data_IF_630423938499
#
_entry.id   IF_630423938499
#
_cell.length_a   1.000
_cell.length_b   1.000
_cell.length_c   1.000
_cell.angle_alpha   90.00
_cell.angle_beta   90.00
_cell.angle_gamma   90.00
#
_symmetry.space_group_name_H-M   'P 1'
#
loop_
_entity.id
_entity.type
_entity.pdbx_description
1 polymer ?
#
# COMPACT_ATOMS: atom_id res chain seq x y z
N UNK A 1 52.03 49.56 34.87
CA UNK A 1 52.55 49.00 35.99
C UNK A 1 51.50 48.13 36.85
N UNK A 2 52.12 46.69 37.52
CA UNK A 2 53.20 46.40 37.43
C UNK A 2 52.42 45.06 38.11
N UNK A 3 53.24 43.62 37.46
CA UNK A 3 53.51 42.72 37.98
C UNK A 3 53.56 42.36 39.81
N UNK A 4 52.79 40.88 40.02
CA UNK A 4 53.47 39.67 40.39
C UNK A 4 54.37 39.75 41.74
N UNK A 5 54.58 38.50 42.90
CA UNK A 5 55.14 37.36 42.37
C UNK A 5 54.72 36.25 43.19
N UNK A 6 54.89 35.29 42.75
CA UNK A 6 55.64 33.92 43.10
C UNK A 6 54.81 32.65 43.71
N UNK A 7 54.58 31.55 43.74
CA UNK A 7 55.63 30.24 43.77
C UNK A 7 56.09 29.57 45.22
N UNK A 8 55.40 28.44 44.95
CA UNK A 8 56.07 26.85 45.31
C UNK A 8 55.81 26.05 45.88
N UNK A 9 57.11 25.34 44.83
CA UNK A 9 56.52 24.01 44.53
C UNK A 9 57.51 22.78 45.25
N UNK A 10 56.95 21.48 45.83
CA UNK A 10 58.66 20.78 46.75
C UNK A 10 57.66 19.52 46.46
N UNK A 11 58.29 18.43 45.43
CA UNK A 11 59.13 17.15 45.36
C UNK A 11 59.01 16.52 46.96
N UNK A 12 58.65 15.25 46.68
CA UNK A 12 59.64 13.90 45.86
C UNK A 12 58.98 12.52 46.53
N UNK A 13 58.38 11.54 45.60
CA UNK A 13 59.40 10.64 45.01
C UNK A 13 59.70 9.38 45.97
N UNK A 14 59.78 8.05 45.25
CA UNK A 14 60.38 7.07 45.24
C UNK A 14 59.37 6.09 45.99
N UNK A 15 58.96 4.74 44.92
CA UNK A 15 58.51 3.31 45.46
C UNK A 15 59.63 2.34 45.48
N UNK A 16 59.58 1.59 46.81
CA UNK A 16 60.06 0.28 46.41
C UNK A 16 59.24 -0.55 47.37
N UNK A 17 58.74 -1.94 47.23
CA UNK A 17 59.38 -2.95 46.50
C UNK A 17 59.34 -4.50 46.84
N UNK A 18 58.74 -5.18 45.84
CA UNK A 18 58.99 -6.83 46.41
C UNK A 18 58.23 -7.41 47.71
N UNK A 19 57.61 -8.39 47.64
CA UNK A 19 58.09 -10.12 47.37
C UNK A 19 56.73 -10.44 48.33
N UNK A 20 55.39 -11.34 48.32
CA UNK A 20 55.26 -12.60 48.47
C UNK A 20 55.53 -13.12 49.92
N UNK A 21 54.19 -13.94 50.68
CA UNK A 21 54.35 -14.83 50.92
C UNK A 21 52.96 -14.71 51.86
N UNK A 22 52.23 -16.50 51.52
CA UNK A 22 50.87 -16.74 51.40
C UNK A 22 50.72 -16.88 53.29
N UNK A 23 49.50 -16.52 53.67
CA UNK A 23 49.29 -17.23 55.08
C UNK A 23 47.49 -17.36 54.87
N UNK A 24 47.60 -19.19 55.11
CA UNK A 24 45.98 -19.31 55.04
C UNK A 24 45.95 -19.27 56.35
N UNK A 25 43.93 -19.15 56.59
CA UNK A 25 43.17 -19.97 57.57
C UNK A 25 42.03 -18.94 57.83
N UNK A 26 40.97 -19.70 57.67
CA UNK A 26 39.61 -19.56 57.92
C UNK A 26 39.35 -19.08 59.56
N UNK A 27 38.48 -18.55 59.59
CA UNK A 27 37.05 -19.54 60.86
C UNK A 27 35.86 -18.32 60.60
N UNK A 28 34.31 -18.69 59.87
CA UNK A 28 33.46 -18.03 59.95
C UNK A 28 32.76 -17.13 61.22
N UNK A 29 32.03 -16.14 60.73
CA UNK A 29 31.06 -15.97 61.78
C UNK A 29 29.95 -15.26 61.06
N UNK A 30 28.36 -15.73 61.18
CA UNK A 30 27.15 -14.88 60.92
C UNK A 30 26.64 -14.13 59.41
N UNK A 31 25.68 -15.00 59.25
CA UNK A 31 24.89 -14.15 57.76
C UNK A 31 23.69 -12.79 59.19
N UNK A 32 23.99 -11.77 57.91
CA UNK A 32 22.85 -10.83 58.11
C UNK A 32 22.19 -10.90 57.02
N UNK A 33 21.30 -10.87 56.40
CA UNK A 33 20.35 -10.71 55.59
C UNK A 33 19.62 -9.22 55.66
N UNK A 34 19.76 -8.62 55.14
CA UNK A 34 19.22 -7.13 54.71
C UNK A 34 19.82 -6.49 53.00
N UNK A 35 19.02 -5.98 52.04
CA UNK A 35 17.84 -5.63 51.85
C UNK A 35 18.05 -5.31 50.69
N UNK A 36 16.70 -5.25 49.34
CA UNK A 36 16.27 -4.43 48.58
C UNK A 36 17.07 -3.52 47.83
N UNK A 37 17.46 -2.78 47.24
CA UNK A 37 16.57 -3.07 46.01
C UNK A 37 17.33 -3.00 44.08
N UNK A 38 16.50 -3.86 43.33
CA UNK A 38 17.38 -3.71 42.28
C UNK A 38 16.30 -2.44 41.49
N UNK A 39 16.94 -1.36 41.07
CA UNK A 39 16.49 0.02 40.60
C UNK A 39 16.47 -0.59 38.82
N UNK A 40 15.08 -1.99 38.64
CA UNK A 40 14.88 -1.74 36.93
C UNK A 40 13.85 -0.85 36.67
N UNK A 41 14.84 0.22 35.91
CA UNK A 41 14.57 1.36 35.54
C UNK A 41 13.40 0.66 34.27
N UNK A 42 12.35 0.43 34.54
CA UNK A 42 11.23 0.41 33.29
C UNK A 42 11.40 1.59 31.94
N UNK A 43 12.24 1.03 30.91
CA UNK A 43 12.03 2.23 29.97
C UNK A 43 11.15 1.76 29.64
N UNK A 44 10.04 2.40 29.89
CA UNK A 44 8.52 2.54 29.13
C UNK A 44 8.88 2.97 27.69
N UNK A 45 8.98 2.39 26.95
CA UNK A 45 8.94 2.74 25.16
C UNK A 45 7.08 3.97 25.67
N UNK A 46 7.26 4.82 25.81
CA UNK A 46 6.51 6.14 24.99
C UNK A 46 6.96 6.46 23.79
N UNK A 47 6.68 5.85 23.02
CA UNK A 47 6.74 6.03 21.62
C UNK A 47 5.72 7.16 21.53
N UNK A 48 6.48 8.23 21.12
CA UNK A 48 5.90 10.07 20.76
C UNK A 48 4.69 8.78 19.40
N UNK A 49 3.40 9.32 20.47
CA UNK A 49 2.52 9.95 18.73
C UNK A 49 2.71 11.06 17.85
N UNK A 50 3.92 10.78 17.23
CA UNK A 50 4.50 11.33 16.06
C UNK A 50 2.70 12.16 15.44
N UNK A 51 3.31 13.25 15.41
CA UNK A 51 2.14 14.07 14.35
C UNK A 51 2.51 13.46 13.08
N UNK A 52 1.30 13.38 12.47
CA UNK A 52 1.31 12.83 10.78
C UNK A 52 2.40 13.90 9.48
N UNK A 53 2.97 13.59 9.06
CA UNK A 53 3.81 14.57 8.33
C UNK A 53 3.79 13.66 7.16
N UNK A 54 3.99 15.33 6.46
CA UNK A 54 3.94 14.89 4.63
C UNK A 54 4.57 13.31 3.94
N UNK A 55 5.49 13.16 4.34
CA UNK A 55 6.35 12.51 4.03
C UNK A 55 5.95 10.79 4.54
N UNK A 56 5.23 10.87 5.43
CA UNK A 56 4.46 9.74 6.51
C UNK A 56 2.78 9.81 5.15
N UNK A 57 2.41 10.44 5.37
CA UNK A 57 1.16 10.60 4.50
C UNK A 57 1.19 10.09 2.90
N UNK A 58 2.73 10.53 2.29
CA UNK A 58 2.95 10.07 0.83
C UNK A 58 3.13 8.93 0.90
N UNK A 59 4.11 8.69 2.08
CA UNK A 59 4.33 6.95 1.81
C UNK A 59 3.12 6.24 1.81
N UNK A 60 2.43 6.26 3.03
CA UNK A 60 0.69 5.36 3.07
C UNK A 60 0.22 5.06 1.94
N UNK A 61 0.08 6.42 0.55
CA UNK A 61 -0.45 7.29 -0.15
C UNK A 61 0.00 6.36 -1.81
N UNK A 62 1.02 6.07 -1.33
CA UNK A 62 1.98 5.19 -2.77
C UNK A 62 1.51 3.97 -2.19
N UNK A 63 1.51 3.28 -0.99
CA UNK A 63 1.39 1.94 -0.66
C UNK A 63 -0.08 1.22 -0.99
N UNK A 64 -1.11 2.54 -1.01
CA UNK A 64 -2.43 2.85 -1.22
C UNK A 64 -2.54 2.61 -2.80
N UNK A 65 -1.93 3.11 -3.33
CA UNK A 65 -1.76 3.29 -4.92
C UNK A 65 -1.09 1.66 -5.27
N UNK A 66 0.05 0.93 -4.60
CA UNK A 66 0.28 -0.11 -5.42
C UNK A 66 -0.87 -1.56 -5.45
N UNK A 67 -2.34 -1.51 -4.67
CA UNK A 67 -3.22 -2.10 -4.57
C UNK A 67 -4.03 -1.81 -6.00
N UNK A 68 -3.55 -0.74 -7.08
CA UNK A 68 -4.09 -0.05 -8.06
C UNK A 68 -5.66 0.15 -7.89
N UNK A 69 -6.28 0.61 -9.13
CA UNK A 69 -7.57 1.52 -8.75
C UNK A 69 -8.67 0.27 -8.79
N UNK A 70 -8.71 -0.31 -7.39
CA UNK A 70 -9.77 -1.57 -7.25
C UNK A 70 -11.14 -0.83 -6.81
N UNK A 71 -12.25 -1.62 -7.42
CA UNK A 71 -13.32 -1.47 -6.61
C UNK A 71 -13.23 -2.05 -5.36
N UNK A 72 -13.61 -1.54 -4.49
CA UNK A 72 -13.76 -1.77 -2.96
C UNK A 72 -14.63 -1.32 -2.36
N UNK A 73 -15.10 -2.31 -1.33
CA UNK A 73 -16.43 -1.91 -0.36
C UNK A 73 -15.79 -1.55 1.35
N UNK A 74 -16.25 -0.52 2.09
CA UNK A 74 -15.55 -0.32 3.75
C UNK A 74 -16.55 0.29 4.20
N UNK A 75 -16.66 0.45 5.75
CA UNK A 75 -17.14 1.06 6.21
C UNK A 75 -16.85 2.48 6.93
N UNK A 76 -17.27 3.40 6.60
CA UNK A 76 -16.54 4.59 7.02
C UNK A 76 -17.79 5.22 8.31
N UNK A 77 -17.09 5.68 9.17
CA UNK A 77 -17.68 6.72 10.05
C UNK A 77 -17.46 7.78 10.82
N UNK A 78 -17.73 8.77 10.14
CA UNK A 78 -17.25 10.19 11.31
C UNK A 78 -17.71 10.56 12.18
N UNK A 79 -16.87 11.19 13.17
CA UNK A 79 -17.45 11.24 14.85
C UNK A 79 -16.77 13.18 14.44
N UNK A 80 -17.99 13.82 14.91
CA UNK A 80 -17.92 15.23 15.20
C UNK A 80 -18.92 15.80 16.10
N UNK A 81 -18.92 16.81 16.37
CA UNK A 81 -20.25 17.39 16.67
C UNK A 81 -21.28 18.19 15.62
N UNK A 82 -21.72 17.42 15.14
CA UNK A 82 -22.31 17.39 14.01
C UNK A 82 -23.86 17.00 13.94
N UNK A 83 -24.60 16.78 12.65
CA UNK A 83 -26.48 16.30 12.88
C UNK A 83 -26.16 14.96 12.62
N UNK A 84 -26.97 14.77 13.28
CA UNK A 84 -26.95 12.68 13.24
C UNK A 84 -26.51 11.87 11.55
N UNK A 85 -27.09 12.36 10.79
CA UNK A 85 -26.96 12.02 9.56
C UNK A 85 -25.37 11.95 9.30
N UNK A 86 -24.62 12.76 9.67
CA UNK A 86 -23.32 12.56 9.64
C UNK A 86 -22.62 12.19 10.06
N UNK A 87 -22.86 11.26 11.38
CA UNK A 87 -21.82 10.04 12.52
C UNK A 87 -22.64 9.23 11.81
N UNK A 88 -23.52 8.69 11.39
CA UNK A 88 -24.31 7.25 10.88
C UNK A 88 -23.04 6.76 10.23
N UNK A 89 -22.72 5.61 10.34
CA UNK A 89 -21.52 4.51 9.97
C UNK A 89 -22.10 4.22 8.64
N UNK A 90 -21.72 4.28 7.87
CA UNK A 90 -21.95 3.89 6.00
C UNK A 90 -21.03 2.89 5.40
N UNK A 91 -21.71 2.07 5.43
CA UNK A 91 -21.01 0.57 3.88
C UNK A 91 -21.09 1.42 2.76
N UNK A 92 -20.10 1.98 2.50
CA UNK A 92 -19.77 2.50 1.24
C UNK A 92 -19.40 1.45 -0.03
N UNK A 93 -19.96 1.88 -1.15
CA UNK A 93 -19.29 0.78 -1.99
C UNK A 93 -18.89 2.14 -3.34
N UNK A 94 -17.47 1.67 -3.44
CA UNK A 94 -16.52 2.30 -4.52
C UNK A 94 -16.52 1.21 -5.76
N UNK A 95 -16.76 2.11 -6.95
CA UNK A 95 -16.71 1.12 -8.39
C UNK A 95 -16.40 2.43 -9.18
N UNK A 96 -14.77 1.76 -9.74
CA UNK A 96 -14.56 3.17 -10.45
C UNK A 96 -13.85 4.46 -9.78
N UNK A 97 -13.81 3.94 -8.58
CA UNK A 97 -13.17 5.68 -8.01
C UNK A 97 -14.04 6.46 -7.14
N UNK A 98 -15.52 5.78 -7.71
CA UNK A 98 -16.48 7.01 -7.51
C UNK A 98 -17.81 5.94 -6.67
N UNK A 99 -18.30 6.56 -5.70
CA UNK A 99 -18.79 6.24 -4.34
C UNK A 99 -20.82 6.05 -5.33
N UNK A 100 -20.54 4.44 -5.67
CA UNK A 100 -22.43 4.30 -6.23
C UNK A 100 -23.18 4.05 -5.55
N UNK A 101 -22.43 3.70 -4.30
CA UNK A 101 -23.80 3.13 -3.00
C UNK A 101 -23.57 3.70 -1.80
N UNK A 102 -24.32 4.35 -0.93
CA UNK A 102 -23.79 4.00 0.62
C UNK A 102 -25.30 3.52 1.41
N UNK A 103 -25.06 2.75 1.77
CA UNK A 103 -25.99 2.00 3.29
C UNK A 103 -25.56 2.16 4.10
N UNK A 104 -26.84 2.73 5.22
CA UNK A 104 -26.47 2.69 6.93
C UNK A 104 -25.99 1.10 7.16
N UNK A 105 -25.30 1.54 7.80
CA UNK A 105 -23.89 -0.31 8.06
C UNK A 105 -24.91 -1.00 9.29
N UNK A 106 -26.15 -0.39 10.10
CA UNK A 106 -27.06 -0.77 11.00
C UNK A 106 -28.48 -1.82 10.62
N UNK A 107 -28.75 -0.44 9.73
CA UNK A 107 -30.10 -0.35 9.01
C UNK A 107 -29.97 -1.04 8.08
N UNK A 108 -29.46 -0.97 7.47
CA UNK A 108 -29.66 -1.33 5.82
C UNK A 108 -30.10 -0.15 5.05
N UNK A 109 -30.27 1.08 5.50
CA UNK A 109 -31.54 1.63 4.54
C UNK A 109 -30.41 2.82 3.57
N UNK A 110 -30.44 3.68 2.69
CA UNK A 110 -29.49 3.88 1.82
C UNK A 110 -29.63 5.60 2.38
N UNK A 111 -27.98 6.15 2.39
CA UNK A 111 -27.78 6.70 2.82
C UNK A 111 -27.82 7.84 1.71
N UNK A 112 -27.23 9.22 2.09
CA UNK A 112 -26.73 10.52 0.91
C UNK A 112 -25.20 10.23 0.94
N UNK A 113 -24.83 9.62 -0.52
CA UNK A 113 -23.46 9.67 -0.60
C UNK A 113 -22.49 10.65 -0.94
N UNK A 114 -23.60 11.73 -0.58
CA UNK A 114 -22.31 13.06 -0.58
C UNK A 114 -21.82 13.34 0.52
N UNK A 115 -22.27 12.78 1.65
CA UNK A 115 -21.95 12.96 3.34
C UNK A 115 -20.70 12.06 3.19
N UNK A 116 -20.26 11.05 2.42
CA UNK A 116 -19.12 9.74 2.69
C UNK A 116 -18.04 10.30 1.75
N UNK A 117 -16.70 9.14 2.38
CA UNK A 117 -15.70 9.84 1.09
C UNK A 117 -15.14 8.12 0.77
N UNK A 118 -14.41 8.53 -0.58
CA UNK A 118 -13.02 7.54 -1.07
C UNK A 118 -11.90 7.67 0.21
N UNK A 119 -11.01 6.58 0.01
CA UNK A 119 -9.73 6.39 0.34
C UNK A 119 -9.52 7.66 0.22
N UNK A 120 -9.38 7.64 -1.36
CA UNK A 120 -8.69 9.15 -1.68
C UNK A 120 -9.22 10.32 -0.88
N UNK A 121 -10.53 10.32 -0.69
CA UNK A 121 -11.06 11.57 -0.01
C UNK A 121 -10.73 11.80 1.32
N UNK A 122 -10.21 10.65 2.41
CA UNK A 122 -9.77 10.59 3.58
C UNK A 122 -8.24 11.12 3.72
N UNK A 123 -7.44 10.67 2.41
CA UNK A 123 -6.16 11.08 2.34
C UNK A 123 -6.10 12.45 1.69
N UNK A 124 -7.52 13.12 1.20
CA UNK A 124 -7.23 14.26 1.06
C UNK A 124 -7.78 15.11 1.94
N UNK A 125 -8.61 14.52 3.06
CA UNK A 125 -8.62 15.78 4.34
C UNK A 125 -7.17 15.45 5.28
N UNK A 126 -6.72 14.68 5.16
CA UNK A 126 -5.13 14.61 6.17
C UNK A 126 -4.47 15.59 4.97
N UNK A 127 -4.05 15.37 3.35
CA UNK A 127 -3.80 16.36 3.09
C UNK A 127 -4.37 17.96 3.32
N UNK A 128 -5.66 18.04 3.46
CA UNK A 128 -5.74 19.30 3.73
C UNK A 128 -5.45 20.01 4.87
N UNK A 129 -5.11 18.97 6.11
CA UNK A 129 -4.60 19.62 7.30
C UNK A 129 -3.58 19.41 7.88
N UNK A 130 -2.97 19.28 6.62
CA UNK A 130 -1.25 19.17 6.63
C UNK A 130 -0.60 20.44 5.81
N UNK A 131 -1.68 21.18 4.79
CA UNK A 131 -1.38 22.34 3.87
C UNK A 131 -2.00 23.56 4.83
N UNK A 132 -3.14 23.46 5.36
CA UNK A 132 -3.79 24.47 6.24
C UNK A 132 -3.45 23.78 7.54
N UNK A 133 -2.28 24.23 8.29
CA UNK A 133 -1.75 23.58 9.76
C UNK A 133 -2.56 23.68 10.84
N UNK A 134 -3.22 22.26 10.73
CA UNK A 134 -3.75 21.60 12.27
C UNK A 134 -2.88 21.79 13.08
N UNK A 135 -3.58 22.07 14.05
CA UNK A 135 -2.78 21.88 15.44
C UNK A 135 -2.03 20.65 16.00
N UNK A 136 -3.19 19.69 15.70
CA UNK A 136 -3.28 18.03 15.98
C UNK A 136 -3.88 17.41 14.99
N UNK A 137 -2.96 16.37 14.19
CA UNK A 137 -3.28 15.11 13.29
C UNK A 137 -2.57 14.07 13.98
N UNK A 138 -3.46 12.96 14.11
CA UNK A 138 -3.10 11.87 14.70
C UNK A 138 -3.77 10.61 13.69
N UNK A 139 -3.02 10.17 12.62
CA UNK A 139 -3.54 9.39 12.27
C UNK A 139 -3.14 7.41 11.98
N UNK A 140 -3.96 6.92 11.60
CA UNK A 140 -3.53 5.34 12.09
C UNK A 140 -3.70 4.95 10.08
N UNK A 141 -2.96 4.29 10.04
CA UNK A 141 -2.61 3.47 8.30
C UNK A 141 -3.10 2.06 8.56
N UNK A 142 -3.92 1.42 7.83
CA UNK A 142 -3.43 -0.35 7.24
C UNK A 142 -1.62 -0.30 7.11
N UNK A 143 -1.44 -1.79 7.68
CA UNK A 143 0.15 -2.20 7.50
C UNK A 143 0.15 -2.61 6.11
N UNK A 144 -0.98 -3.26 5.56
CA UNK A 144 -0.77 -3.82 4.32
C UNK A 144 -1.16 -2.74 3.27
N UNK A 145 -2.11 -2.41 3.00
CA UNK A 145 -2.48 -1.52 2.14
C UNK A 145 -2.68 -0.33 2.34
N UNK A 146 -2.15 0.37 3.54
CA UNK A 146 -1.93 1.51 3.70
C UNK A 146 -2.81 2.81 3.63
N UNK A 147 -4.56 2.21 3.56
CA UNK A 147 -4.99 3.10 3.82
C UNK A 147 -5.33 3.66 5.19
N UNK A 148 -5.87 5.14 5.33
CA UNK A 148 -6.15 5.55 6.48
C UNK A 148 -7.17 4.59 6.86
N UNK A 149 -6.95 3.77 8.50
CA UNK A 149 -7.90 3.07 9.17
C UNK A 149 -8.65 4.14 10.53
N UNK A 150 -8.11 5.00 10.39
CA UNK A 150 -8.46 6.43 11.57
C UNK A 150 -7.90 7.37 11.84
N UNK A 151 -8.43 8.53 11.61
CA UNK A 151 -7.61 9.95 12.12
C UNK A 151 -8.50 10.72 13.12
N UNK A 152 -7.51 11.99 13.11
CA UNK A 152 -8.46 12.86 14.31
C UNK A 152 -7.47 14.29 13.54
N UNK A 153 -8.20 15.54 13.34
CA UNK A 153 -7.72 16.66 13.10
C UNK A 153 -8.55 17.60 13.99
N UNK A 154 -7.55 18.27 14.75
CA UNK A 154 -7.79 18.97 15.33
C UNK A 154 -7.17 20.61 14.82
N UNK A 155 -8.06 22.09 14.83
CA UNK A 155 -6.96 23.08 13.95
C UNK A 155 -6.98 24.05 15.24
N UNK A 156 -7.41 24.17 16.09
CA UNK A 156 -7.49 25.09 17.38
C UNK A 156 -8.28 25.03 18.40
N UNK A 157 -6.67 24.38 19.42
CA UNK A 157 -6.82 24.14 20.62
C UNK A 157 -7.90 24.52 21.29
N UNK A 158 -8.71 23.56 21.81
CA UNK A 158 -10.27 24.08 23.01
C UNK A 158 -11.34 24.41 22.34
N UNK A 159 -11.12 24.24 21.08
CA UNK A 159 -12.69 24.76 20.54
C UNK A 159 -13.29 23.23 19.39
N UNK A 160 -14.33 22.49 20.77
CA UNK A 160 -14.63 21.47 19.87
C UNK A 160 -15.66 21.41 18.58
N UNK A 161 -16.15 22.13 18.35
CA UNK A 161 -17.17 21.80 16.78
C UNK A 161 -16.37 21.71 15.82
N UNK A 162 -14.91 22.24 15.67
CA UNK A 162 -14.26 22.07 15.01
C UNK A 162 -13.30 20.68 14.59
N UNK A 163 -13.25 19.54 15.84
CA UNK A 163 -12.84 18.61 15.86
C UNK A 163 -13.49 17.69 15.00
N UNK A 164 -12.94 16.41 14.16
CA UNK A 164 -13.31 15.66 13.33
C UNK A 164 -12.70 14.53 13.18
N UNK A 165 -13.11 13.61 13.33
CA UNK A 165 -12.32 11.75 13.36
C UNK A 165 -12.71 11.63 12.81
N UNK A 166 -12.40 10.27 12.05
CA UNK A 166 -12.54 9.28 10.91
C UNK A 166 -12.06 8.00 11.38
N UNK A 167 -13.38 6.80 10.74
CA UNK A 167 -12.96 5.70 11.19
C UNK A 167 -13.71 4.75 10.33
N UNK A 168 -12.16 4.03 9.50
CA UNK A 168 -12.53 2.88 8.04
C UNK A 168 -11.85 1.53 8.40
N UNK A 169 -12.89 1.22 8.33
CA UNK A 169 -12.79 -0.11 8.49
C UNK A 169 -13.71 -1.20 7.32
N UNK A 170 -13.13 -2.70 7.91
CA UNK A 170 -13.68 -3.72 7.07
C UNK A 170 -13.50 -3.75 5.35
N UNK A 171 -12.49 -3.11 5.43
CA UNK A 171 -12.27 -3.02 3.50
C UNK A 171 -12.33 -4.10 2.81
N UNK A 172 -13.09 -4.24 1.92
CA UNK A 172 -12.80 -5.28 0.92
C UNK A 172 -12.56 -5.03 -0.69
N UNK A 173 -11.49 -5.69 -0.85
CA UNK A 173 -10.88 -5.58 -2.51
C UNK A 173 -12.29 -6.11 -3.09
N UNK A 174 -12.76 -5.56 -4.12
CA UNK A 174 -13.48 -5.71 -5.42
C UNK A 174 -12.79 -6.63 -6.43
N UNK A 175 -12.63 -7.07 -6.43
CA UNK A 175 -11.25 -7.17 -7.83
C UNK A 175 -12.45 -7.89 -8.74
N UNK A 176 -12.28 -7.18 -10.09
CA UNK A 176 -12.81 -8.19 -11.33
C UNK A 176 -12.26 -9.17 -11.67
N UNK A 177 -13.54 -10.07 -11.61
CA UNK A 177 -12.81 -11.98 -11.54
C UNK A 177 -11.97 -12.00 -12.74
N UNK A 178 -10.95 -12.25 -12.37
CA UNK A 178 -9.59 -12.34 -13.42
C UNK A 178 -8.92 -11.46 -13.94
N UNK A 179 -9.20 -9.97 -13.33
CA UNK A 179 -7.72 -9.50 -13.45
C UNK A 179 -6.75 -9.28 -12.26
N UNK A 180 -6.02 -9.83 -12.92
CA UNK A 180 -4.74 -10.45 -12.11
C UNK A 180 -3.74 -9.18 -11.87
N UNK A 181 -3.60 -8.09 -12.41
CA UNK A 181 -2.91 -7.06 -12.97
C UNK A 181 -3.52 -5.60 -11.94
N UNK A 182 -4.79 -5.64 -11.77
CA UNK A 182 -5.47 -4.90 -11.03
C UNK A 182 -5.75 -3.27 -12.05
N UNK A 183 -5.68 -3.54 -13.30
CA UNK A 183 -6.18 -2.91 -13.88
C UNK A 183 -7.50 -2.26 -14.73
N UNK A 184 -8.12 -3.36 -14.30
CA UNK A 184 -9.82 -3.22 -14.17
C UNK A 184 -10.16 -3.71 -15.83
N UNK A 185 -8.87 -4.27 -16.40
CA UNK A 185 -9.93 -5.53 -18.00
C UNK A 185 -9.05 -6.28 -17.77
N UNK A 186 -9.80 -7.40 -17.91
CA UNK A 186 -9.46 -9.25 -17.87
C UNK A 186 -9.29 -9.13 -19.48
N UNK A 187 -8.01 -8.79 -19.79
CA UNK A 187 -7.20 -8.82 -20.84
C UNK A 187 -6.36 -10.14 -21.11
N UNK A 188 -5.80 -10.34 -21.91
CA UNK A 188 -4.30 -11.19 -22.03
C UNK A 188 -3.45 -10.71 -21.59
N UNK A 189 -2.76 -9.39 -20.78
CA UNK A 189 -1.95 -9.54 -19.71
C UNK A 189 -2.16 -10.11 -18.20
N UNK A 190 -3.49 -10.26 -18.25
CA UNK A 190 -3.92 -11.17 -17.09
C UNK A 190 -3.70 -12.69 -17.07
N UNK A 191 -4.38 -13.12 -18.50
CA UNK A 191 -3.60 -14.65 -18.89
C UNK A 191 -2.15 -14.56 -18.85
N UNK A 192 -1.23 -13.76 -19.26
CA UNK A 192 0.26 -14.09 -18.98
C UNK A 192 0.51 -14.16 -17.48
N UNK A 193 -0.24 -13.32 -16.63
CA UNK A 193 0.13 -13.31 -15.09
C UNK A 193 -0.11 -14.85 -14.56
N UNK A 194 -1.66 -15.39 -14.75
CA UNK A 194 -2.04 -16.90 -14.86
C UNK A 194 -1.02 -17.85 -15.40
N UNK A 195 -0.74 -17.34 -16.47
CA UNK A 195 -0.22 -18.78 -17.17
C UNK A 195 1.70 -18.62 -16.60
N UNK A 196 2.05 -17.55 -16.42
CA UNK A 196 3.84 -17.53 -15.70
C UNK A 196 3.97 -18.40 -14.34
N UNK A 197 2.38 -18.17 -13.58
CA UNK A 197 1.95 -18.67 -11.95
C UNK A 197 1.77 -20.24 -11.91
N UNK A 198 0.97 -20.61 -13.58
CA UNK A 198 0.05 -21.79 -13.21
C UNK A 198 0.47 -23.43 -12.69
N UNK A 199 -0.02 -23.78 -11.67
CA UNK A 199 -0.27 -24.45 -10.96
C UNK A 199 1.52 -24.64 -10.16
N UNK A 200 1.27 -23.73 -9.58
CA UNK A 200 1.88 -22.95 -8.21
C UNK A 200 0.66 -23.06 -6.94
N UNK A 201 1.54 -23.29 -5.70
CA UNK A 201 0.89 -22.91 -4.64
C UNK A 201 1.38 -22.09 -3.76
N UNK A 202 0.76 -21.35 -2.77
CA UNK A 202 1.10 -20.08 -1.85
C UNK A 202 1.13 -18.73 -2.38
N UNK A 203 -0.07 -19.22 -3.72
CA UNK A 203 -0.32 -18.40 -4.66
C UNK A 203 -1.45 -17.10 -4.40
N UNK A 204 -1.58 -15.96 -4.75
CA UNK A 204 -2.94 -15.32 -3.97
C UNK A 204 -3.16 -14.53 -5.73
N UNK A 205 -4.10 -13.64 -5.41
CA UNK A 205 -4.63 -12.70 -6.71
C UNK A 205 -3.68 -12.31 -8.00
N UNK A 206 -2.54 -11.91 -7.30
CA UNK A 206 -1.91 -11.01 -8.25
C UNK A 206 -0.95 -12.55 -8.98
N UNK A 207 -1.01 -13.29 -8.50
CA UNK A 207 -0.28 -14.69 -9.11
C UNK A 207 -1.57 -15.34 -10.55
N UNK A 208 -2.47 -14.59 -10.02
CA UNK A 208 -3.98 -14.91 -11.02
C UNK A 208 -4.65 -16.22 -9.86
N UNK A 209 -4.69 -16.52 -8.77
CA UNK A 209 -5.52 -17.40 -8.38
C UNK A 209 -6.98 -16.51 -7.75
N UNK A 210 -7.34 -16.73 -8.58
CA UNK A 210 -8.88 -15.95 -8.89
C UNK A 210 -10.16 -16.68 -8.06
N UNK A 211 -10.13 -17.45 -7.29
CA UNK A 211 -10.75 -18.20 -6.51
C UNK A 211 -10.67 -18.34 -4.56
N UNK A 212 -8.94 -18.07 -4.90
CA UNK A 212 -8.61 -17.47 -3.72
C UNK A 212 -8.32 -19.03 -2.36
N UNK A 213 -8.23 -20.29 -3.06
CA UNK A 213 -7.65 -21.21 -2.84
C UNK A 213 -6.12 -21.58 -2.54
N UNK A 214 -5.45 -20.65 -2.73
CA UNK A 214 -4.16 -20.62 -2.63
C UNK A 214 -3.23 -21.30 -3.46
N UNK A 215 -3.99 -22.20 -4.80
CA UNK A 215 -3.57 -22.45 -5.66
C UNK A 215 -3.66 -21.39 -7.08
N UNK A 216 -2.92 -21.33 -8.15
CA UNK A 216 -3.34 -20.96 -9.04
C UNK A 216 -3.38 -22.29 -10.33
N UNK A 217 -4.11 -22.60 -10.73
CA UNK A 217 -4.80 -23.65 -11.57
C UNK A 217 -5.78 -23.32 -12.53
N UNK A 218 -6.31 -24.59 -13.63
CA UNK A 218 -7.55 -24.43 -14.44
C UNK A 218 -8.81 -23.90 -13.67
N UNK A 219 -8.83 -23.81 -12.77
CA UNK A 219 -10.25 -23.28 -12.11
C UNK A 219 -10.03 -21.94 -12.10
N UNK A 220 -9.30 -21.30 -11.95
CA UNK A 220 -8.68 -19.83 -11.92
C UNK A 220 -8.75 -19.53 -13.64
N UNK A 221 -8.72 -20.31 -14.47
CA UNK A 221 -8.18 -20.22 -15.60
C UNK A 221 -9.81 -19.85 -16.03
N UNK A 222 -10.56 -20.89 -15.62
CA UNK A 222 -12.12 -21.37 -16.35
C UNK A 222 -12.37 -19.36 -15.50
N UNK A 223 -12.27 -18.92 -14.42
CA UNK A 223 -12.48 -17.25 -14.00
C UNK A 223 -12.42 -16.48 -14.89
N UNK A 224 -11.18 -16.11 -15.61
CA UNK A 224 -10.29 -15.35 -16.40
C UNK A 224 -11.47 -15.84 -17.69
N UNK A 225 -10.98 -16.46 -18.18
CA UNK A 225 -11.98 -17.10 -19.98
C UNK A 225 -13.50 -16.63 -19.83
N UNK A 226 -14.04 -16.76 -18.71
CA UNK A 226 -15.52 -16.18 -18.40
C UNK A 226 -15.75 -14.47 -18.18
N UNK A 227 -14.05 -14.01 -18.02
CA UNK A 227 -14.70 -12.83 -17.76
C UNK A 227 -14.15 -11.62 -18.81
N UNK A 228 -12.84 -12.18 -19.44
CA UNK A 228 -12.03 -11.52 -20.58
C UNK A 228 -13.12 -10.99 -21.35
N UNK A 229 -12.48 -9.24 -21.64
CA UNK A 229 -13.06 -8.79 -22.56
C UNK A 229 -12.85 -9.85 -23.88
N UNK A 230 -14.02 -10.26 -24.29
CA UNK A 230 -13.49 -10.85 -26.17
C UNK A 230 -13.01 -9.56 -26.87
N UNK A 231 -11.57 -9.33 -27.43
CA UNK A 231 -11.04 -8.63 -28.24
C UNK A 231 -12.05 -8.45 -28.89
N UNK A 232 -12.70 -7.95 -29.45
CA UNK A 232 -13.05 -8.02 -30.82
C UNK A 232 -12.04 -7.69 -32.40
N UNK A 233 -11.42 -8.70 -32.33
CA UNK A 233 -9.76 -8.70 -33.30
C UNK A 233 -10.34 -7.43 -34.24
N UNK A 234 -9.57 -6.29 -33.87
CA UNK A 234 -9.40 -5.57 -35.27
C UNK A 234 -8.71 -6.47 -36.38
N UNK A 235 -9.96 -6.87 -37.42
CA UNK A 235 -9.18 -7.38 -38.57
C UNK A 235 -8.41 -6.73 -39.24
N UNK A 236 -6.90 -6.55 -38.67
CA UNK A 236 -6.14 -6.15 -39.67
C UNK A 236 -5.84 -6.76 -40.99
N UNK A 237 -6.51 -5.81 -41.78
CA UNK A 237 -6.83 -6.21 -43.07
C UNK A 237 -5.46 -6.46 -43.68
N UNK A 238 -4.96 -7.67 -43.57
CA UNK A 238 -4.20 -9.17 -44.26
C UNK A 238 -3.93 -8.23 -45.87
N UNK A 239 -2.52 -7.45 -46.05
CA UNK A 239 -2.45 -7.07 -47.56
C UNK A 239 -2.47 -8.56 -48.31
N UNK A 240 -3.22 -8.12 -49.45
CA UNK A 240 -3.34 -9.54 -50.11
C UNK A 240 -1.93 -9.84 -50.71
N UNK A 241 -1.86 -10.91 -50.75
CA UNK A 241 -0.52 -11.47 -51.38
C UNK A 241 -0.43 -11.03 -52.59
N UNK A 242 1.20 -10.59 -53.06
CA UNK A 242 1.04 -10.31 -54.57
C UNK A 242 1.18 -10.85 -55.65
N UNK A 243 0.15 -12.35 -55.19
CA UNK A 243 -0.39 -13.45 -56.47
C UNK A 243 -0.90 -12.63 -57.47
N UNK A 244 -2.06 -11.23 -57.16
CA UNK A 244 -2.94 -10.83 -58.23
C UNK A 244 -1.25 -9.99 -59.12
N UNK A 245 -0.73 -10.05 -58.89
CA UNK A 245 0.59 -9.14 -59.75
C UNK A 245 1.15 -9.95 -60.51
N UNK A 246 1.48 -11.32 -60.11
CA UNK A 246 1.99 -12.16 -60.32
C UNK A 246 1.46 -13.20 -61.72
N UNK A 247 -0.15 -12.64 -61.25
CA UNK A 247 -1.12 -13.10 -62.35
C UNK A 247 -1.31 -12.90 -63.68
N UNK A 248 -0.91 -11.23 -63.48
CA UNK A 248 -1.57 -10.59 -64.83
C UNK A 248 0.24 -10.15 -65.63
N UNK A 249 1.09 -9.86 -64.57
CA UNK A 249 2.46 -10.24 -65.57
C UNK A 249 2.35 -11.66 -66.29
N UNK A 250 1.79 -12.97 -66.05
CA UNK A 250 2.01 -14.36 -66.64
C UNK A 250 0.78 -14.15 -67.55
N UNK A 251 -0.20 -13.42 -67.36
CA UNK A 251 -1.04 -12.82 -68.44
C UNK A 251 -0.53 -12.34 -69.51
N UNK A 252 -0.20 -11.47 -69.50
CA UNK A 252 0.45 -10.40 -70.29
C UNK A 252 1.89 -11.31 -71.27
N UNK A 253 2.53 -11.93 -70.74
CA UNK A 253 3.99 -12.76 -71.28
C UNK A 253 3.38 -13.62 -71.90
N UNK A 254 1.86 -14.51 -71.78
CA UNK A 254 1.37 -15.69 -72.65
C UNK A 254 0.59 -14.76 -73.86
N UNK A 255 -0.19 -13.71 -74.11
CA UNK A 255 -0.60 -12.83 -74.89
C UNK A 255 0.29 -12.15 -75.34
N UNK A 256 1.69 -11.42 -75.43
CA UNK A 256 3.04 -11.47 -76.07
C UNK A 256 3.49 -12.59 -77.18
N UNK A 257 3.87 -13.61 -76.34
CA UNK A 257 4.21 -15.20 -76.98
C UNK A 257 3.10 -15.38 -78.37
N UNK A 258 1.54 -15.19 -78.07
CA UNK A 258 1.41 -15.37 -79.18
C UNK A 258 0.88 -14.73 -80.49
N UNK A 259 0.89 -13.50 -80.12
CA UNK A 259 1.40 -12.59 -81.17
C UNK A 259 2.51 -12.80 -81.83
N UNK A 260 3.91 -12.81 -80.98
CA UNK A 260 4.94 -13.58 -81.93
C UNK A 260 4.71 -14.25 -82.96
N UNK A 261 4.27 -15.46 -82.60
CA UNK A 261 4.18 -17.13 -83.53
C UNK A 261 3.21 -16.61 -84.44
N UNK A 262 2.53 -15.43 -84.34
CA UNK A 262 1.31 -15.19 -85.40
C UNK A 262 1.58 -14.71 -86.44
N UNK A 263 2.98 -14.13 -86.68
CA UNK A 263 3.66 -13.71 -87.93
C UNK A 263 4.44 -14.36 -88.59
N UNK A 264 5.04 -15.54 -88.28
CA UNK A 264 5.67 -16.37 -88.85
C UNK A 264 5.14 -17.32 -89.68
N UNK A 265 3.63 -17.04 -90.32
CA UNK A 265 2.80 -17.67 -91.33
C UNK A 265 2.53 -16.85 -92.52
#
# INVERSE_FOLDING_TARGET
MSRSPEEDALTYSVCQGRGLAFCQSFTRWRLCVLGLTAWLAIAACTSPTLALTQAELDAKRDLWNTSGSMDYDYVLQRSCFCHPDFIQPGLVEIRAGMITAVTDADTLQPLDPELFLTVDGLFAELQRAIDYPAFDIQAQFDSNLGYPTSFFVDYVLEIADEEMSYRAHDLVLSAIPGDANLDRVVDDTDFEIWNGNKFSAGTNWRHGDFTGDGVTDVLDFNVWNAHRVSQSSQTASVPEPTSCWLATLGLMFCIARKRINGFAR
#
